data_IF_470379966611
#
_entry.id   IF_470379966611
#
_cell.length_a   1.000
_cell.length_b   1.000
_cell.length_c   1.000
_cell.angle_alpha   90.00
_cell.angle_beta   90.00
_cell.angle_gamma   90.00
#
_symmetry.space_group_name_H-M   'P 1'
#
loop_
_entity.id
_entity.type
_entity.pdbx_description
1 polymer ?
#
# COMPACT_ATOMS: atom_id res chain seq x y z
N UNK A 1 78.78 -14.05 -10.24
CA UNK A 1 77.67 -14.25 -9.62
C UNK A 1 76.58 -13.15 -10.77
N UNK A 2 75.42 -13.58 -11.03
CA UNK A 2 74.80 -12.78 -11.85
C UNK A 2 73.26 -12.66 -10.83
N UNK A 3 73.13 -11.24 -10.25
CA UNK A 3 71.64 -11.65 -9.84
C UNK A 3 70.23 -11.45 -10.67
N UNK A 4 69.23 -12.23 -10.49
CA UNK A 4 68.34 -12.13 -11.33
C UNK A 4 67.52 -11.19 -10.21
N UNK A 5 66.91 -10.08 -11.01
CA UNK A 5 65.91 -9.48 -9.74
C UNK A 5 64.72 -9.75 -10.77
N UNK A 6 63.68 -10.78 -9.41
CA UNK A 6 62.23 -10.71 -9.84
C UNK A 6 61.34 -9.80 -9.50
N UNK A 7 60.57 -8.82 -10.81
CA UNK A 7 59.87 -8.30 -9.83
C UNK A 7 58.61 -9.21 -10.48
N UNK A 8 57.89 -8.64 -8.81
CA UNK A 8 56.47 -8.95 -8.28
C UNK A 8 55.71 -7.78 -9.34
N UNK A 9 54.87 -8.28 -10.09
CA UNK A 9 53.70 -7.20 -9.87
C UNK A 9 52.38 -8.11 -9.45
N UNK A 10 52.47 -6.68 -8.47
CA UNK A 10 51.13 -6.98 -7.52
C UNK A 10 49.94 -6.56 -8.35
N UNK A 11 48.85 -7.31 -9.03
CA UNK A 11 47.86 -7.11 -9.08
C UNK A 11 46.73 -6.46 -8.11
N UNK A 12 46.59 -4.99 -8.23
CA UNK A 12 45.38 -5.16 -7.62
C UNK A 12 44.07 -4.81 -8.11
N UNK A 13 43.24 -6.02 -8.06
CA UNK A 13 41.91 -6.30 -8.35
C UNK A 13 41.09 -4.96 -7.74
N UNK A 14 40.67 -4.25 -8.23
CA UNK A 14 39.60 -3.55 -7.99
C UNK A 14 38.19 -4.21 -7.88
N UNK A 15 37.76 -4.53 -6.86
CA UNK A 15 36.06 -4.96 -6.32
C UNK A 15 35.51 -3.57 -7.19
N UNK A 16 34.93 -3.74 -7.95
CA UNK A 16 33.93 -2.83 -8.29
C UNK A 16 32.44 -3.10 -7.62
N UNK A 17 32.48 -2.92 -6.54
CA UNK A 17 30.76 -3.21 -5.89
C UNK A 17 29.25 -2.70 -7.01
N UNK A 18 28.95 -3.79 -7.16
CA UNK A 18 27.58 -3.17 -8.26
C UNK A 18 26.86 -2.24 -7.32
N UNK A 19 27.12 -0.86 -7.25
CA UNK A 19 26.01 0.33 -7.21
C UNK A 19 24.60 -0.47 -7.40
N UNK A 20 24.19 -0.84 -6.28
CA UNK A 20 22.35 -1.67 -6.34
C UNK A 20 21.90 -0.09 -7.03
N UNK A 21 21.17 -0.27 -8.41
CA UNK A 21 20.73 0.64 -9.48
C UNK A 21 19.18 0.54 -9.11
N UNK A 22 18.83 1.97 -8.25
CA UNK A 22 17.15 1.74 -7.88
C UNK A 22 16.49 1.19 -9.17
N UNK A 23 16.31 0.39 -8.98
CA UNK A 23 14.54 0.19 -10.38
C UNK A 23 14.06 0.97 -11.04
N UNK A 24 14.57 1.22 -12.43
CA UNK A 24 13.97 2.00 -13.06
C UNK A 24 12.34 2.62 -13.00
N UNK A 25 11.28 1.29 -12.81
CA UNK A 25 10.29 1.03 -13.22
C UNK A 25 9.45 0.26 -11.83
N UNK A 26 8.53 0.29 -11.43
CA UNK A 26 7.38 -0.13 -10.49
C UNK A 26 5.77 -0.63 -10.71
N UNK A 27 5.07 -0.90 -9.84
CA UNK A 27 4.06 -0.82 -9.97
C UNK A 27 3.11 -0.16 -9.40
N UNK A 28 2.38 0.75 -9.88
CA UNK A 28 1.03 1.31 -9.01
C UNK A 28 0.13 0.16 -8.47
N UNK A 29 -0.36 0.47 -7.88
CA UNK A 29 -1.76 -0.15 -7.48
C UNK A 29 -1.72 -0.08 -5.80
N UNK A 30 -3.70 -1.15 -5.26
CA UNK A 30 -3.92 -0.49 -3.72
C UNK A 30 -3.30 -1.49 -3.23
N UNK A 31 -3.06 -0.87 -2.46
CA UNK A 31 -2.18 -1.78 -1.09
C UNK A 31 -3.14 -1.70 -0.23
N UNK A 32 -3.64 -2.77 0.97
CA UNK A 32 -4.76 -2.99 1.81
C UNK A 32 -3.56 -3.26 2.92
N UNK A 33 -3.83 -2.56 3.85
CA UNK A 33 -3.64 -2.45 5.51
C UNK A 33 -4.68 -2.46 6.57
N UNK A 34 -4.33 -2.65 7.42
CA UNK A 34 -4.98 -3.37 8.63
C UNK A 34 -4.32 -2.58 10.22
N UNK A 35 -5.65 -1.77 11.00
CA UNK A 35 -5.24 -1.95 12.66
C UNK A 35 -6.00 -2.16 13.00
N UNK A 36 -5.59 -3.10 14.07
CA UNK A 36 -6.22 -3.94 15.02
C UNK A 36 -7.20 -3.19 16.36
N UNK A 37 -7.98 -3.58 16.92
CA UNK A 37 -8.89 -2.62 17.60
C UNK A 37 -7.92 -1.82 18.42
N UNK A 38 -7.73 -0.75 19.16
CA UNK A 38 -6.62 0.37 20.01
C UNK A 38 -5.51 0.90 19.03
N UNK A 39 -5.03 -0.11 18.01
CA UNK A 39 -4.02 0.73 17.40
C UNK A 39 -3.70 1.73 16.50
N UNK A 40 -2.37 2.18 16.40
CA UNK A 40 -2.35 3.54 15.98
C UNK A 40 -1.31 3.61 15.31
N UNK A 41 -0.99 2.11 14.36
CA UNK A 41 -0.30 2.17 13.28
C UNK A 41 -0.46 1.36 12.39
N UNK A 42 -0.67 1.62 10.87
CA UNK A 42 -0.71 0.39 10.22
C UNK A 42 -0.29 -0.75 9.80
N UNK A 43 -0.53 -1.66 9.83
CA UNK A 43 0.13 -2.66 9.28
C UNK A 43 -0.25 -3.40 7.92
N UNK A 44 0.77 -3.60 7.19
CA UNK A 44 0.29 -4.23 5.57
C UNK A 44 -0.26 -5.24 5.72
N UNK A 45 -1.27 -5.77 5.15
CA UNK A 45 -1.77 -6.97 5.07
C UNK A 45 -0.71 -7.57 4.30
N UNK A 46 -1.18 -9.09 4.78
CA UNK A 46 -0.23 -9.74 4.18
C UNK A 46 -1.42 -11.32 3.27
N UNK A 47 -2.38 -10.86 3.31
CA UNK A 47 -3.83 -11.35 2.29
C UNK A 47 -4.18 -10.54 1.89
N UNK A 48 -5.32 -10.88 1.25
CA UNK A 48 -6.38 -9.80 0.78
C UNK A 48 -7.03 -10.33 1.47
N UNK A 49 -8.30 -8.81 1.26
CA UNK A 49 -9.37 -8.28 2.03
C UNK A 49 -10.42 -9.80 2.22
N UNK A 50 -10.00 -11.00 2.15
CA UNK A 50 -10.91 -11.85 2.44
C UNK A 50 -10.84 -12.55 3.81
N UNK A 51 -10.77 -12.03 4.63
CA UNK A 51 -10.78 -12.45 5.95
C UNK A 51 -11.58 -11.75 6.66
N UNK A 52 -12.17 -11.69 7.87
CA UNK A 52 -12.85 -11.38 9.01
C UNK A 52 -12.20 -10.12 9.66
N UNK A 53 -12.83 -9.33 9.65
CA UNK A 53 -12.12 -8.06 10.42
C UNK A 53 -12.89 -8.07 12.02
N UNK A 54 -11.85 -7.64 12.45
CA UNK A 54 -12.36 -7.67 14.44
C UNK A 54 -13.31 -6.22 14.30
N UNK A 55 -14.55 -6.04 15.49
CA UNK A 55 -14.84 -4.78 15.63
C UNK A 55 -14.00 -4.07 16.18
N UNK A 56 -14.36 -2.97 16.21
CA UNK A 56 -13.33 -1.93 16.41
C UNK A 56 -12.18 -1.70 15.45
N UNK A 57 -11.48 -2.76 14.14
CA UNK A 57 -10.42 -2.26 13.74
C UNK A 57 -10.72 -0.71 12.66
N UNK A 58 -9.12 -0.80 11.89
CA UNK A 58 -9.49 -0.16 10.51
C UNK A 58 -9.09 -0.83 9.95
N UNK A 59 -9.64 -0.17 8.42
CA UNK A 59 -9.09 -1.25 7.54
C UNK A 59 -8.76 -0.15 6.34
N UNK A 60 -7.79 0.03 5.89
CA UNK A 60 -7.05 0.77 5.14
C UNK A 60 -6.43 0.72 3.74
N UNK A 61 -6.97 1.39 2.82
CA UNK A 61 -6.84 1.15 1.11
C UNK A 61 -5.67 2.11 0.80
N UNK A 62 -4.67 2.01 0.19
CA UNK A 62 -3.96 3.45 -0.34
C UNK A 62 -3.36 2.97 -1.58
N UNK A 63 -3.76 4.25 -2.72
CA UNK A 63 -2.86 3.85 -4.01
C UNK A 63 -1.72 4.47 -3.61
N UNK A 64 -0.29 3.33 -3.62
CA UNK A 64 0.81 2.75 -3.68
C UNK A 64 1.51 3.08 -4.85
N UNK A 65 3.07 3.04 -4.95
CA UNK A 65 3.80 1.89 -5.19
C UNK A 65 4.83 1.47 -4.97
N UNK A 66 5.11 -0.19 -5.48
CA UNK A 66 6.22 -0.26 -4.89
C UNK A 66 7.34 -0.86 -6.05
N UNK A 67 8.30 -0.85 -6.13
CA UNK A 67 9.65 -2.13 -6.66
C UNK A 67 10.74 -2.99 -6.27
N UNK A 68 11.79 -2.98 -6.62
CA UNK A 68 12.72 -4.04 -5.77
C UNK A 68 13.53 -2.63 -4.99
N UNK A 69 13.41 -1.76 -4.92
CA UNK A 69 14.56 -1.10 -4.52
C UNK A 69 13.24 -0.39 -3.23
N UNK A 70 11.89 -0.43 -3.42
CA UNK A 70 11.02 0.22 -2.38
C UNK A 70 10.19 -0.95 -2.69
N UNK A 71 10.16 -1.87 -1.76
CA UNK A 71 9.46 -3.06 -1.79
C UNK A 71 8.20 -3.08 -0.43
N UNK A 72 8.37 -1.97 -0.09
CA UNK A 72 7.30 -1.76 1.22
C UNK A 72 6.25 -0.76 0.69
N UNK A 73 4.84 -1.54 0.27
CA UNK A 73 4.13 -0.30 -0.21
C UNK A 73 3.97 0.48 1.04
N UNK A 74 3.56 2.17 0.83
CA UNK A 74 3.14 3.21 1.72
C UNK A 74 1.74 3.16 2.06
N UNK A 75 1.75 2.98 3.69
CA UNK A 75 0.01 3.19 4.15
C UNK A 75 -0.52 4.39 3.66
N UNK A 76 -1.39 4.99 3.83
CA UNK A 76 -2.43 5.67 4.29
C UNK A 76 -1.64 6.98 4.66
N UNK A 77 -1.26 7.88 4.36
CA UNK A 77 -0.56 8.73 5.23
C UNK A 77 -1.32 9.71 6.67
N UNK A 78 -2.55 9.22 6.48
CA UNK A 78 -3.24 8.92 8.04
C UNK A 78 -3.28 8.10 8.85
N UNK A 79 -2.74 8.38 10.28
CA UNK A 79 -2.82 7.01 11.32
C UNK A 79 -4.04 6.69 11.55
N UNK A 80 -4.57 5.02 11.66
CA UNK A 80 -5.91 4.58 11.92
C UNK A 80 -6.05 5.07 13.30
N UNK A 81 -7.43 5.02 13.39
CA UNK A 81 -8.24 5.56 14.42
C UNK A 81 -9.34 5.36 14.41
N UNK A 82 -9.59 4.72 15.12
CA UNK A 82 -11.25 3.81 15.13
C UNK A 82 -12.46 4.87 15.88
N UNK A 83 -12.23 5.77 16.87
CA UNK A 83 -12.82 6.48 17.50
C UNK A 83 -12.71 8.28 16.74
N UNK A 84 -11.34 8.49 15.93
CA UNK A 84 -12.06 9.40 15.08
C UNK A 84 -13.15 9.40 13.95
N UNK A 85 -13.34 7.85 13.48
CA UNK A 85 -14.00 7.36 12.53
C UNK A 85 -15.09 6.97 12.54
N UNK A 86 -15.68 6.08 13.73
CA UNK A 86 -16.48 5.49 14.30
C UNK A 86 -16.86 5.95 15.67
N UNK A 87 -16.48 6.62 16.08
CA UNK A 87 -16.71 7.13 17.43
C UNK A 87 -17.85 8.08 17.64
N UNK A 88 -18.82 8.44 16.31
CA UNK A 88 -20.05 8.87 16.32
C UNK A 88 -21.52 7.73 16.52
N UNK A 89 -20.85 6.71 15.56
CA UNK A 89 -21.54 5.60 15.15
C UNK A 89 -21.91 4.99 15.95
N UNK A 90 -23.40 4.74 16.16
CA UNK A 90 -24.15 3.94 17.37
C UNK A 90 -23.55 2.33 17.39
N UNK A 91 -23.47 1.36 18.38
CA UNK A 91 -23.31 0.09 18.38
C UNK A 91 -24.52 -0.55 18.11
N UNK A 92 -24.87 -1.37 17.22
CA UNK A 92 -26.33 -2.07 16.69
C UNK A 92 -26.03 -3.88 17.13
N UNK A 93 -26.73 -3.88 17.67
CA UNK A 93 -26.68 -5.73 18.49
C UNK A 93 -26.52 -6.46 17.28
N UNK A 94 -25.55 -7.77 17.27
CA UNK A 94 -25.66 -8.67 16.56
C UNK A 94 -24.67 -8.25 14.99
N UNK A 95 -23.86 -6.92 14.88
CA UNK A 95 -23.37 -6.24 14.17
C UNK A 95 -21.87 -5.96 14.44
N UNK A 96 -21.09 -5.39 14.11
CA UNK A 96 -19.10 -4.79 13.61
C UNK A 96 -19.28 -3.38 13.53
N UNK A 97 -18.46 -2.67 13.61
CA UNK A 97 -18.47 -1.13 13.18
C UNK A 97 -16.54 -1.43 13.44
N UNK A 98 -16.32 -0.70 11.76
CA UNK A 98 -15.27 -0.91 11.19
C UNK A 98 -15.05 0.15 10.85
N UNK A 99 -13.82 0.99 10.92
CA UNK A 99 -13.60 1.97 10.52
C UNK A 99 -13.04 1.80 9.27
N UNK A 100 -13.00 2.85 7.94
CA UNK A 100 -12.65 2.49 6.15
C UNK A 100 -11.92 3.68 6.18
N UNK A 101 -10.42 3.88 5.90
CA UNK A 101 -9.74 4.47 5.37
C UNK A 101 -9.84 4.53 3.89
N UNK A 102 -9.72 4.96 2.89
CA UNK A 102 -9.07 5.41 1.56
C UNK A 102 -8.40 6.46 1.04
N UNK A 103 -7.16 5.95 0.64
CA UNK A 103 -6.26 7.03 0.49
C UNK A 103 -5.82 7.13 -0.71
N UNK A 104 -5.95 7.96 -1.61
CA UNK A 104 -6.06 7.95 -3.25
C UNK A 104 -4.33 8.66 -3.35
N UNK A 105 -3.48 8.03 -2.75
CA UNK A 105 -2.34 8.86 -2.97
C UNK A 105 -1.56 9.57 -3.12
N UNK A 106 -0.49 10.28 -3.67
CA UNK A 106 -0.01 11.28 -4.18
C UNK A 106 -0.19 11.60 -5.49
N UNK A 107 -0.41 12.57 -5.61
CA UNK A 107 -0.65 12.93 -7.18
C UNK A 107 1.02 12.75 -8.24
N UNK A 108 1.66 12.37 -7.35
CA UNK A 108 2.89 11.36 -8.66
C UNK A 108 2.62 10.22 -8.38
N UNK A 109 1.51 9.58 -8.49
CA UNK A 109 0.95 8.30 -8.99
C UNK A 109 0.04 8.44 -9.84
N UNK A 110 -0.74 9.50 -9.55
CA UNK A 110 -1.86 9.88 -10.29
C UNK A 110 -2.03 9.05 -11.98
N UNK A 111 -3.01 8.63 -12.52
CA UNK A 111 -3.04 8.42 -13.95
C UNK A 111 -3.33 9.73 -14.59
N UNK A 112 -2.36 9.75 -16.09
CA UNK A 112 -2.41 10.47 -16.71
C UNK A 112 -3.75 10.70 -17.33
N UNK A 113 -4.71 12.08 -17.03
CA UNK A 113 -5.82 12.74 -16.96
C UNK A 113 -6.71 12.76 -16.05
N UNK A 114 -6.39 12.32 -14.97
CA UNK A 114 -7.00 12.20 -14.02
C UNK A 114 -6.68 13.10 -12.46
N UNK A 115 -7.81 12.63 -11.66
CA UNK A 115 -7.54 13.96 -10.82
C UNK A 115 -7.56 13.03 -9.46
N UNK A 116 -6.58 13.20 -8.46
CA UNK A 116 -6.83 12.70 -7.56
C UNK A 116 -7.59 13.28 -6.51
N UNK A 117 -8.56 11.85 -6.25
CA UNK A 117 -9.79 12.13 -5.16
C UNK A 117 -9.12 12.74 -4.00
N UNK A 118 -9.84 13.07 -3.22
CA UNK A 118 -9.89 13.33 -1.29
C UNK A 118 -10.05 12.29 -0.62
N UNK A 119 -9.18 11.74 0.30
CA UNK A 119 -9.14 10.59 1.41
C UNK A 119 -10.79 10.73 2.00
N UNK A 120 -10.82 9.53 1.79
CA UNK A 120 -12.10 8.86 2.55
C UNK A 120 -12.02 7.96 3.68
N UNK A 121 -13.05 8.50 4.88
CA UNK A 121 -12.96 7.92 6.26
C UNK A 121 -14.48 7.71 6.54
N UNK A 122 -14.81 6.58 6.47
CA UNK A 122 -16.14 5.98 6.71
C UNK A 122 -16.41 4.82 8.04
N UNK A 123 -17.17 5.15 8.88
CA UNK A 123 -17.59 4.11 9.84
C UNK A 123 -18.34 3.06 8.76
N UNK A 124 -18.31 1.70 8.95
CA UNK A 124 -19.23 0.86 8.66
C UNK A 124 -19.67 0.04 9.31
N UNK A 125 -21.24 -0.16 9.66
CA UNK A 125 -21.82 -1.17 10.97
C UNK A 125 -22.12 -1.99 9.53
N UNK A 126 -21.34 -3.15 9.89
CA UNK A 126 -21.52 -4.44 9.30
C UNK A 126 -22.04 -6.15 10.07
N UNK A 127 -21.99 -7.11 9.19
CA UNK A 127 -22.60 -8.60 9.81
C UNK A 127 -21.02 -8.44 10.94
N UNK A 128 -21.38 -9.34 11.69
CA UNK A 128 -20.13 -10.15 12.17
C UNK A 128 -19.74 -10.90 11.34
N UNK A 129 -19.93 -11.77 10.60
CA UNK A 129 -19.60 -12.35 9.69
C UNK A 129 -18.87 -12.01 8.54
N UNK A 130 -18.86 -10.13 8.03
CA UNK A 130 -19.03 -9.98 7.29
C UNK A 130 -16.70 -9.69 6.71
N UNK A 131 -16.81 -10.21 5.82
CA UNK A 131 -15.07 -9.83 5.02
C UNK A 131 -14.83 -8.21 5.06
N UNK A 132 -13.42 -8.28 5.14
CA UNK A 132 -12.74 -7.05 4.58
C UNK A 132 -13.47 -6.52 3.06
N UNK A 133 -13.69 -7.62 2.23
CA UNK A 133 -13.93 -7.28 1.14
C UNK A 133 -15.48 -6.38 1.21
N UNK A 134 -16.57 -6.68 2.22
CA UNK A 134 -17.53 -6.60 2.30
C UNK A 134 -17.69 -5.29 2.53
N UNK A 135 -16.86 -5.12 3.88
CA UNK A 135 -16.85 -4.12 4.97
C UNK A 135 -16.26 -2.59 3.49
N UNK A 136 -15.30 -3.34 2.63
CA UNK A 136 -14.48 -2.21 1.67
C UNK A 136 -16.03 -1.94 0.94
N UNK A 137 -16.67 -2.90 0.37
CA UNK A 137 -17.84 -2.47 -0.72
C UNK A 137 -19.19 -1.54 -0.21
N UNK A 138 -19.45 -1.93 1.24
CA UNK A 138 -20.04 -0.80 2.05
C UNK A 138 -19.84 0.41 2.09
N UNK A 139 -18.72 0.67 1.99
CA UNK A 139 -17.92 2.30 1.99
C UNK A 139 -17.86 3.20 0.75
N UNK A 140 -17.11 1.94 -0.38
CA UNK A 140 -16.89 2.55 -1.49
C UNK A 140 -17.11 1.76 -2.48
N UNK A 141 -17.57 2.31 -4.01
CA UNK A 141 -17.74 1.40 -5.06
C UNK A 141 -16.07 0.56 -5.39
N UNK A 142 -16.51 -0.57 -5.52
CA UNK A 142 -15.19 -1.38 -5.65
C UNK A 142 -15.34 -1.81 -7.19
N UNK A 143 -14.12 -1.83 -7.92
CA UNK A 143 -13.95 -2.40 -9.35
C UNK A 143 -12.61 -3.46 -9.00
N UNK A 144 -12.50 -4.79 -9.33
CA UNK A 144 -11.74 -5.41 -8.95
C UNK A 144 -11.92 -6.79 -10.44
N UNK A 145 -11.01 -7.20 -11.01
CA UNK A 145 -10.65 -8.37 -11.52
C UNK A 145 -10.99 -10.11 -11.28
N UNK A 146 -11.41 -10.66 -11.94
CA UNK A 146 -11.75 -11.98 -11.69
C UNK A 146 -11.20 -12.84 -10.09
N UNK A 147 -9.90 -12.25 -10.07
CA UNK A 147 -8.77 -13.09 -8.87
C UNK A 147 -8.87 -11.80 -7.54
N UNK A 148 -9.97 -11.39 -7.66
CA UNK A 148 -10.08 -10.37 -6.09
C UNK A 148 -9.32 -9.11 -6.16
N UNK A 149 -8.22 -8.88 -6.91
CA UNK A 149 -7.13 -8.10 -7.36
C UNK A 149 -8.13 -6.45 -7.26
N UNK A 150 -7.90 -5.70 -6.32
CA UNK A 150 -8.29 -4.57 -6.29
C UNK A 150 -7.88 -3.36 -7.36
N UNK A 151 -8.26 -3.11 -8.45
CA UNK A 151 -8.38 -2.17 -9.68
C UNK A 151 -8.52 -0.78 -9.29
N UNK A 152 -9.98 -0.69 -9.13
CA UNK A 152 -10.07 0.65 -8.91
C UNK A 152 -11.44 1.39 -7.49
N UNK A 153 -11.34 1.87 -6.57
CA UNK A 153 -12.21 2.59 -5.60
C UNK A 153 -12.49 4.42 -6.09
N UNK A 154 -14.01 4.09 -5.69
CA UNK A 154 -14.41 5.09 -6.84
C UNK A 154 -14.60 5.54 -8.16
N UNK A 155 -13.94 4.76 -9.00
CA UNK A 155 -13.58 5.30 -9.83
C UNK A 155 -12.34 5.41 -10.50
N UNK A 156 -11.54 5.73 -9.49
CA UNK A 156 -9.99 6.01 -9.50
C UNK A 156 -8.97 4.46 -9.01
N UNK A 157 -8.21 4.45 -9.63
CA UNK A 157 -8.22 5.01 -11.28
C UNK A 157 -8.81 4.07 -11.97
N UNK A 158 -9.45 5.07 -13.15
CA UNK A 158 -10.93 4.81 -13.58
C UNK A 158 -10.80 3.48 -14.76
N UNK A 159 -9.48 3.01 -15.20
CA UNK A 159 -9.21 2.50 -16.63
C UNK A 159 -8.07 1.14 -15.77
N UNK A 160 -7.23 1.16 -15.31
CA UNK A 160 -5.74 0.87 -14.64
C UNK A 160 -6.24 -0.37 -13.73
N UNK A 161 -5.61 -1.28 -13.90
CA UNK A 161 -5.50 -2.24 -12.78
C UNK A 161 -3.95 -2.77 -12.46
N UNK A 162 -3.32 -2.28 -12.04
CA UNK A 162 -2.20 -2.26 -11.16
C UNK A 162 -0.90 -2.39 -12.60
N UNK A 163 -0.34 -1.28 -12.58
CA UNK A 163 0.12 -0.73 -13.86
C UNK A 163 1.79 -0.46 -13.49
N UNK A 164 2.78 -0.87 -14.24
CA UNK A 164 3.74 -0.21 -14.54
C UNK A 164 4.31 0.54 -14.67
N UNK A 165 4.81 1.38 -14.03
CA UNK A 165 5.42 3.10 -14.72
C UNK A 165 6.86 3.15 -14.17
N UNK A 166 7.47 4.07 -14.47
CA UNK A 166 8.82 4.63 -14.23
C UNK A 166 8.75 5.68 -12.65
N UNK A 167 9.66 4.85 -12.12
CA UNK A 167 9.72 5.29 -10.22
C UNK A 167 9.97 6.78 -10.22
N UNK A 168 8.94 6.68 -9.49
CA UNK A 168 8.37 8.54 -9.42
C UNK A 168 9.42 9.60 -9.03
N UNK A 169 9.59 10.64 -9.25
CA UNK A 169 10.75 11.28 -8.66
C UNK A 169 10.16 11.58 -7.33
N UNK A 170 11.11 11.98 -5.98
CA UNK A 170 10.99 11.86 -5.15
C UNK A 170 10.22 10.74 -3.91
N UNK A 171 9.78 9.46 -4.64
CA UNK A 171 8.83 8.60 -4.20
C UNK A 171 9.81 7.73 -3.98
N UNK A 172 11.70 7.68 -3.59
CA UNK A 172 12.43 6.78 -3.02
C UNK A 172 12.62 7.31 -1.59
N UNK A 173 12.41 6.27 -0.42
CA UNK A 173 12.83 7.13 0.76
C UNK A 173 14.30 7.59 0.64
N UNK A 174 14.46 8.86 1.17
CA UNK A 174 15.89 9.61 1.68
C UNK A 174 16.24 8.55 2.96
#
# INVERSE_FOLDING_TARGET
MKFKVIFVVLLLATLSTPSAQAADTGWRYWGYFQAAPGATKWTAAMTGPTVNVEDGSVEGWAFTFSNDAIPDAKAPKVAPSFSSICGKTKAVAGKKRIGVMVDFGSSVLRPKGESTPRLIQKCVVADKSALGIDVLGQAVKVRAEGSGFICGLNGYPAKECGVEMKTPKGYIKK
#
